data_IF_267643388764
#
_entry.id   IF_267643388764
#
_cell.length_a   1.000
_cell.length_b   1.000
_cell.length_c   1.000
_cell.angle_alpha   90.00
_cell.angle_beta   90.00
_cell.angle_gamma   90.00
#
_symmetry.space_group_name_H-M   'P 1'
#
loop_
_entity.id
_entity.type
_entity.pdbx_description
1 polymer ?
#
# COMPACT_ATOMS: atom_id res chain seq x y z
N UNK A 1 28.72 32.82 20.86
CA UNK A 1 29.57 31.78 19.79
C UNK A 1 28.64 30.58 19.79
N UNK A 2 28.36 30.22 18.07
CA UNK A 2 27.46 29.19 17.92
C UNK A 2 28.16 27.91 17.57
N UNK A 3 28.85 26.96 18.61
CA UNK A 3 29.79 25.64 18.01
C UNK A 3 28.42 24.64 17.83
N UNK A 4 27.88 24.71 16.63
CA UNK A 4 27.07 23.56 16.14
C UNK A 4 28.47 22.20 16.07
N UNK A 5 27.80 21.07 16.80
CA UNK A 5 28.69 20.07 16.48
C UNK A 5 28.92 19.71 15.39
N UNK A 6 30.10 19.46 14.62
CA UNK A 6 30.48 18.67 13.16
C UNK A 6 29.35 17.50 13.38
N UNK A 7 29.23 16.32 13.80
CA UNK A 7 27.70 15.69 13.73
C UNK A 7 26.78 15.59 13.33
N UNK A 8 26.46 17.16 13.31
CA UNK A 8 24.49 17.15 12.81
C UNK A 8 25.30 17.60 10.97
N UNK A 9 25.96 18.35 11.26
CA UNK A 9 26.45 19.01 9.55
C UNK A 9 26.33 17.34 8.82
N UNK A 10 26.82 16.57 9.38
CA UNK A 10 26.78 15.31 8.28
C UNK A 10 25.84 14.72 8.10
N UNK A 11 24.35 14.77 8.31
CA UNK A 11 23.33 14.11 7.78
C UNK A 11 22.37 15.26 7.15
N UNK A 12 22.26 16.11 6.59
CA UNK A 12 22.08 17.38 6.01
C UNK A 12 22.45 16.96 4.25
N UNK A 13 22.84 16.03 3.75
CA UNK A 13 23.78 15.52 2.56
C UNK A 13 21.89 15.08 1.64
N UNK A 14 21.11 16.44 0.87
CA UNK A 14 19.91 15.82 0.35
C UNK A 14 20.46 14.88 -0.46
N UNK A 15 19.25 13.16 -0.20
CA UNK A 15 19.60 12.13 -0.62
C UNK A 15 19.68 12.41 -2.03
N UNK A 16 19.85 11.50 -2.54
CA UNK A 16 19.85 11.88 -4.40
C UNK A 16 18.69 11.30 -4.89
N UNK A 17 18.26 11.93 -6.09
CA UNK A 17 17.37 11.03 -6.42
C UNK A 17 17.80 9.91 -7.52
N UNK A 18 16.51 8.73 -7.55
CA UNK A 18 17.61 7.27 -8.55
C UNK A 18 17.61 8.02 -9.81
N UNK A 19 17.77 8.83 -10.32
CA UNK A 19 18.51 9.61 -11.68
C UNK A 19 19.73 10.10 -11.49
N UNK A 20 20.04 11.09 -10.67
CA UNK A 20 21.17 11.60 -9.69
C UNK A 20 21.89 10.26 -9.69
N UNK A 21 21.21 9.15 -8.53
CA UNK A 21 22.00 8.22 -8.54
C UNK A 21 22.50 7.13 -9.64
N UNK A 22 21.52 7.07 -10.94
CA UNK A 22 22.13 6.18 -12.11
C UNK A 22 23.13 6.84 -12.64
N UNK A 23 23.24 8.18 -12.77
CA UNK A 23 23.96 8.93 -13.76
C UNK A 23 26.07 9.12 -12.47
N UNK A 24 25.71 8.81 -11.24
CA UNK A 24 26.60 8.78 -10.32
C UNK A 24 27.43 7.57 -10.62
N UNK A 25 26.82 6.32 -10.65
CA UNK A 25 26.74 4.96 -10.57
C UNK A 25 26.97 4.91 -11.88
N UNK A 26 26.56 5.43 -13.03
CA UNK A 26 27.28 4.74 -14.47
C UNK A 26 26.60 3.58 -14.69
N UNK A 27 25.45 3.52 -13.92
CA UNK A 27 24.46 1.96 -14.55
C UNK A 27 22.84 2.37 -14.05
N UNK A 28 22.67 1.68 -14.61
CA UNK A 28 20.67 2.04 -14.88
C UNK A 28 20.28 1.35 -13.70
N UNK A 29 19.60 2.02 -13.30
CA UNK A 29 18.65 1.25 -12.14
C UNK A 29 18.36 0.08 -11.92
N UNK A 30 18.75 -1.00 -10.91
CA UNK A 30 19.22 -2.50 -11.13
C UNK A 30 17.60 -2.79 -11.33
N UNK A 31 16.84 -2.44 -11.03
CA UNK A 31 15.43 -2.75 -11.34
C UNK A 31 14.59 -2.70 -12.85
N UNK A 32 15.57 -1.91 -13.96
CA UNK A 32 14.95 -1.94 -15.12
C UNK A 32 15.08 -3.16 -15.36
N UNK A 33 15.83 -4.13 -15.17
CA UNK A 33 17.02 -5.28 -15.63
C UNK A 33 16.02 -6.66 -14.93
N UNK A 34 15.38 -6.12 -13.70
CA UNK A 34 14.89 -7.41 -12.98
C UNK A 34 13.40 -7.58 -13.34
N UNK A 35 13.21 -7.91 -15.28
CA UNK A 35 12.09 -8.94 -15.67
C UNK A 35 11.76 -10.17 -14.51
N UNK A 36 10.78 -10.26 -14.29
CA UNK A 36 10.14 -11.46 -13.99
C UNK A 36 10.65 -12.29 -12.45
N UNK A 37 10.64 -11.88 -11.47
CA UNK A 37 10.86 -13.40 -10.55
C UNK A 37 10.11 -12.51 -9.28
N UNK A 38 8.55 -13.45 -9.44
CA UNK A 38 7.52 -12.82 -8.19
C UNK A 38 8.12 -12.77 -6.93
N UNK A 39 8.87 -13.79 -6.29
CA UNK A 39 9.50 -14.40 -5.62
C UNK A 39 10.83 -14.36 -5.43
N UNK A 40 11.48 -13.08 -5.64
CA UNK A 40 12.90 -13.42 -5.22
C UNK A 40 13.35 -13.24 -4.18
N UNK A 41 13.42 -14.55 -3.48
CA UNK A 41 13.82 -14.97 -2.02
C UNK A 41 15.58 -14.80 -1.89
N UNK A 42 16.37 -14.50 -3.27
CA UNK A 42 18.01 -14.77 -3.12
C UNK A 42 18.65 -13.63 -2.50
N UNK A 43 19.17 -13.92 -1.26
CA UNK A 43 19.93 -12.54 -0.80
C UNK A 43 20.80 -12.17 -1.39
N UNK A 44 21.40 -12.13 -2.23
CA UNK A 44 22.25 -12.14 -3.15
C UNK A 44 21.86 -10.72 -4.00
N UNK A 45 20.49 -10.92 -4.42
CA UNK A 45 19.95 -9.71 -5.34
C UNK A 45 19.36 -8.92 -4.59
N UNK A 46 19.04 -8.89 -3.34
CA UNK A 46 18.44 -7.96 -2.28
C UNK A 46 19.73 -7.51 -1.80
N UNK A 47 21.12 -7.89 -1.57
CA UNK A 47 22.01 -7.40 -1.18
C UNK A 47 22.52 -6.02 -2.46
N UNK A 48 22.77 -6.52 -4.04
CA UNK A 48 22.65 -5.94 -4.90
C UNK A 48 21.63 -5.05 -5.15
N UNK A 49 20.77 -4.77 -4.66
CA UNK A 49 19.77 -3.88 -4.73
C UNK A 49 19.78 -2.69 -3.67
N UNK A 50 20.30 -3.16 -2.42
CA UNK A 50 20.50 -2.43 -1.47
C UNK A 50 21.73 -1.53 -1.23
N UNK A 51 22.78 -2.54 -2.15
CA UNK A 51 24.11 -1.60 -2.29
C UNK A 51 24.01 -0.90 -3.32
N UNK A 52 23.39 -1.13 -4.18
CA UNK A 52 22.93 -0.08 -4.83
C UNK A 52 22.24 1.21 -4.83
N UNK A 53 21.61 1.34 -4.05
CA UNK A 53 20.62 2.56 -2.95
C UNK A 53 21.55 3.17 -1.90
N UNK A 54 22.32 2.50 -1.27
CA UNK A 54 23.07 2.85 -0.55
C UNK A 54 24.20 3.70 -1.46
N UNK A 55 25.22 2.88 -2.73
CA UNK A 55 25.99 3.57 -3.23
C UNK A 55 25.49 4.69 -3.82
N UNK A 56 24.44 4.72 -4.33
CA UNK A 56 23.39 5.62 -5.16
C UNK A 56 22.65 6.90 -4.21
N UNK A 57 23.04 6.66 -2.66
CA UNK A 57 22.74 7.73 -1.80
C UNK A 57 20.96 8.02 -1.99
N UNK A 58 20.19 6.61 -2.12
CA UNK A 58 18.57 6.85 -2.65
C UNK A 58 17.72 5.78 -1.49
N UNK A 59 18.67 5.61 -0.11
CA UNK A 59 18.19 5.20 0.70
C UNK A 59 17.31 5.95 1.43
N UNK A 60 16.18 5.54 2.18
CA UNK A 60 15.29 6.90 2.96
C UNK A 60 15.82 6.38 4.64
N UNK A 61 16.59 7.26 4.97
CA UNK A 61 17.14 6.65 5.99
C UNK A 61 16.25 7.25 7.17
N UNK A 62 15.28 7.93 7.25
CA UNK A 62 14.36 8.27 8.19
C UNK A 62 13.62 7.35 8.33
N UNK A 63 13.17 6.95 7.47
CA UNK A 63 11.85 5.40 6.93
C UNK A 63 13.03 4.65 7.65
N UNK A 64 13.97 4.13 7.41
CA UNK A 64 15.03 2.73 8.04
C UNK A 64 14.78 2.90 9.25
N UNK A 65 15.09 4.07 9.79
CA UNK A 65 15.05 4.22 11.21
C UNK A 65 14.09 4.02 12.02
N UNK A 66 12.76 4.44 11.50
CA UNK A 66 11.62 4.90 11.88
C UNK A 66 10.84 3.19 12.13
N UNK A 67 10.84 2.48 11.07
CA UNK A 67 10.34 0.99 10.93
C UNK A 67 10.67 0.31 11.57
N UNK A 68 12.59 0.45 11.57
CA UNK A 68 13.57 -0.33 12.42
C UNK A 68 13.09 0.09 14.09
N UNK A 69 13.39 1.14 14.23
CA UNK A 69 12.26 1.23 15.68
C UNK A 69 11.19 0.97 16.37
N UNK A 70 10.36 0.96 15.43
CA UNK A 70 8.96 -0.02 15.07
C UNK A 70 9.14 -1.34 15.49
N UNK A 71 9.32 -2.37 14.76
CA UNK A 71 9.58 -3.85 14.88
C UNK A 71 10.68 -3.97 15.78
N UNK A 72 11.65 -3.06 16.90
CA UNK A 72 12.79 -3.45 18.13
C UNK A 72 11.21 -3.45 19.08
N UNK A 73 10.51 -1.91 19.49
CA UNK A 73 9.87 -2.01 20.05
C UNK A 73 8.75 -3.38 20.26
N UNK A 74 7.94 -3.71 18.93
CA UNK A 74 7.26 -4.55 18.62
C UNK A 74 7.65 -5.89 19.40
N UNK A 75 8.72 -6.04 19.15
CA UNK A 75 9.83 -7.23 19.82
C UNK A 75 9.80 -7.18 21.23
N UNK A 76 9.77 -6.07 22.04
CA UNK A 76 9.63 -5.75 23.60
C UNK A 76 8.33 -6.25 23.90
N UNK A 77 7.57 -5.51 22.66
CA UNK A 77 5.82 -6.35 22.94
C UNK A 77 5.74 -7.59 23.06
N UNK A 78 6.22 -8.47 22.19
CA UNK A 78 6.18 -9.93 22.30
C UNK A 78 6.64 -10.32 23.67
N UNK A 79 8.18 -10.12 24.49
CA UNK A 79 8.50 -10.32 25.81
C UNK A 79 7.32 -10.07 26.68
N UNK A 80 6.31 -9.27 26.63
CA UNK A 80 5.70 -8.74 27.51
C UNK A 80 4.10 -9.61 27.02
N UNK A 81 3.49 -9.98 26.73
CA UNK A 81 2.80 -10.93 25.93
C UNK A 81 1.37 -12.06 27.60
N UNK A 82 2.78 -12.49 28.08
CA UNK A 82 2.71 -12.72 28.99
C UNK A 82 2.57 -12.56 30.68
N UNK A 83 2.80 -11.14 30.51
CA UNK A 83 2.60 -10.37 31.67
C UNK A 83 1.84 -9.18 31.84
N UNK A 84 1.30 -8.81 30.59
CA UNK A 84 0.54 -7.99 30.49
C UNK A 84 -0.77 -8.07 31.40
N UNK A 85 -1.79 -7.10 31.60
CA UNK A 85 -3.29 -7.62 31.78
C UNK A 85 -3.98 -7.88 30.47
N UNK A 86 -5.12 -8.76 31.21
CA UNK A 86 -6.07 -9.64 29.69
C UNK A 86 -6.58 -8.36 28.74
N UNK A 87 -7.05 -7.56 29.63
CA UNK A 87 -7.62 -6.42 28.55
C UNK A 87 -6.88 -5.62 27.58
N UNK A 88 -5.15 -5.70 28.21
CA UNK A 88 -4.69 -4.71 27.08
C UNK A 88 -3.80 -5.65 25.77
N UNK A 89 -4.50 -7.00 26.07
CA UNK A 89 -4.56 -7.97 24.97
C UNK A 89 -5.89 -8.19 24.12
N UNK A 90 -6.80 -8.10 24.94
CA UNK A 90 -8.12 -7.62 24.07
C UNK A 90 -8.05 -6.63 23.85
N UNK A 91 -7.66 -5.58 24.04
CA UNK A 91 -7.52 -4.43 23.71
C UNK A 91 -6.69 -4.27 22.66
N UNK A 92 -5.58 -4.80 22.23
CA UNK A 92 -4.74 -4.61 21.30
C UNK A 92 -5.70 -5.29 20.01
N UNK A 93 -6.37 -6.54 20.02
CA UNK A 93 -6.76 -7.56 19.54
C UNK A 93 -8.17 -6.44 18.70
N UNK A 94 -8.92 -6.12 19.70
CA UNK A 94 -10.11 -5.15 19.35
C UNK A 94 -9.74 -3.95 18.20
N UNK A 95 -8.61 -3.34 18.34
CA UNK A 95 -7.92 -2.39 17.94
C UNK A 95 -7.37 -2.72 16.17
N UNK A 96 -6.89 -3.67 16.14
CA UNK A 96 -6.47 -4.33 14.75
C UNK A 96 -7.56 -4.20 13.80
N UNK A 97 -8.69 -4.66 13.83
CA UNK A 97 -9.56 -4.20 12.90
C UNK A 97 -10.45 -3.46 12.90
N UNK A 98 -10.37 -2.31 13.74
CA UNK A 98 -10.85 -0.81 14.31
C UNK A 98 -9.80 0.02 12.92
N UNK A 99 -8.50 -0.33 13.16
CA UNK A 99 -7.56 0.23 12.65
C UNK A 99 -7.60 0.36 10.85
N UNK A 100 -7.53 -1.56 10.80
CA UNK A 100 -8.13 -2.09 9.71
C UNK A 100 -9.42 -1.04 8.90
N UNK A 101 -10.50 -1.25 9.57
CA UNK A 101 -11.46 -0.10 9.21
C UNK A 101 -11.13 1.27 8.79
N UNK A 102 -10.40 1.92 9.21
CA UNK A 102 -9.65 3.64 9.09
C UNK A 102 -9.26 3.05 7.86
N UNK A 103 -8.24 1.90 7.37
CA UNK A 103 -7.62 1.89 5.93
C UNK A 103 -8.93 1.72 5.17
N UNK A 104 -9.50 0.50 5.07
CA UNK A 104 -10.34 -0.39 3.97
C UNK A 104 -11.34 0.74 4.01
N UNK A 105 -12.31 1.14 5.14
CA UNK A 105 -13.56 1.58 4.59
C UNK A 105 -13.42 2.86 4.86
N UNK A 106 -12.49 3.72 5.11
CA UNK A 106 -11.24 5.22 4.79
C UNK A 106 -10.96 5.49 3.71
N UNK A 107 -9.40 5.68 4.36
CA UNK A 107 -8.86 5.93 2.82
C UNK A 107 -8.34 5.21 1.50
N UNK A 108 -8.91 3.56 1.35
CA UNK A 108 -9.07 3.14 0.22
C UNK A 108 -10.41 3.18 -0.01
N UNK A 109 -11.65 2.63 0.38
CA UNK A 109 -12.88 3.04 -0.84
C UNK A 109 -13.61 4.36 -0.41
N UNK A 110 -13.32 4.66 0.16
CA UNK A 110 -13.64 6.19 0.66
C UNK A 110 -13.07 7.10 -0.34
N UNK A 111 -12.29 7.69 0.50
CA UNK A 111 -11.04 8.82 -0.18
C UNK A 111 -10.22 8.57 -1.36
N UNK A 112 -9.21 7.41 -1.67
CA UNK A 112 -9.01 7.18 -2.39
C UNK A 112 -9.67 6.85 -3.82
N UNK A 113 -10.69 5.81 -3.14
CA UNK A 113 -11.69 5.32 -4.93
C UNK A 113 -12.87 5.85 -5.23
N UNK A 114 -13.96 6.72 -3.83
CA UNK A 114 -15.36 7.47 -3.91
C UNK A 114 -16.32 6.52 -4.24
N UNK A 115 -16.25 5.30 -3.74
CA UNK A 115 -17.14 4.41 -3.81
C UNK A 115 -18.31 4.19 -3.82
N UNK A 116 -18.66 5.23 -2.10
CA UNK A 116 -19.45 5.12 -1.51
C UNK A 116 -19.27 7.03 -1.28
N UNK A 117 -20.39 7.63 -0.46
CA UNK A 117 -20.70 8.60 0.22
C UNK A 117 -20.82 8.68 1.58
N UNK A 118 -19.58 9.56 2.73
CA UNK A 118 -19.89 9.57 4.11
C UNK A 118 -20.03 10.87 4.36
N UNK A 119 -21.34 11.12 5.58
CA UNK A 119 -21.24 11.95 6.44
C UNK A 119 -20.24 12.82 7.37
N UNK A 120 -20.43 13.78 8.07
CA UNK A 120 -19.59 14.71 8.43
C UNK A 120 -19.07 13.51 9.61
N UNK A 121 -19.88 13.18 10.57
CA UNK A 121 -19.73 12.35 11.49
C UNK A 121 -18.99 11.10 11.40
N UNK A 122 -19.14 10.00 10.00
CA UNK A 122 -18.58 9.08 9.61
C UNK A 122 -16.91 9.64 9.03
N UNK A 123 -17.01 10.34 8.34
CA UNK A 123 -15.64 10.58 8.26
C UNK A 123 -15.00 11.47 9.21
N UNK A 124 -15.34 12.02 10.05
CA UNK A 124 -14.68 12.52 11.76
C UNK A 124 -13.99 10.75 12.19
N UNK A 125 -15.04 9.84 12.65
CA UNK A 125 -14.62 8.59 12.91
C UNK A 125 -13.73 7.91 12.22
N UNK A 126 -13.61 7.62 10.73
CA UNK A 126 -12.74 6.85 9.31
C UNK A 126 -11.44 7.56 10.00
N UNK A 127 -11.49 9.22 9.93
CA UNK A 127 -9.65 9.84 10.22
C UNK A 127 -9.61 9.57 11.26
N UNK A 128 -10.08 9.33 12.45
CA UNK A 128 -9.52 9.16 13.97
C UNK A 128 -9.03 7.19 13.99
N UNK A 129 -10.67 6.88 13.12
CA UNK A 129 -9.58 5.01 12.87
C UNK A 129 -8.11 5.11 12.20
N UNK A 130 -8.39 5.90 10.96
CA UNK A 130 -7.09 5.55 10.07
C UNK A 130 -5.73 6.53 10.69
N UNK A 131 -6.18 7.42 11.65
CA UNK A 131 -5.30 7.85 12.51
C UNK A 131 -4.27 6.57 13.50
N UNK A 132 -5.09 5.98 14.00
CA UNK A 132 -4.54 5.06 14.35
C UNK A 132 -3.77 3.77 13.67
N UNK A 133 -3.76 4.11 12.28
CA UNK A 133 -3.07 2.95 11.73
C UNK A 133 -1.98 3.52 11.19
N UNK A 134 -1.75 4.75 11.15
CA UNK A 134 -0.38 5.52 11.31
C UNK A 134 0.56 5.08 10.05
N UNK A 135 0.09 4.77 8.67
CA UNK A 135 0.33 4.63 7.13
C UNK A 135 0.25 5.69 6.42
N UNK A 136 0.99 7.20 7.15
CA UNK A 136 1.22 8.23 6.43
C UNK A 136 -0.47 9.32 6.49
N UNK A 137 -0.76 10.20 6.49
CA UNK A 137 -2.21 10.61 6.20
C UNK A 137 -2.45 10.61 5.18
N UNK A 138 -3.68 10.72 5.69
CA UNK A 138 -5.16 10.11 4.74
C UNK A 138 -4.57 11.05 2.98
N UNK A 139 -4.10 11.82 2.85
CA UNK A 139 -3.61 12.37 1.21
C UNK A 139 -2.82 11.81 1.32
N UNK A 140 -1.49 11.67 1.75
CA UNK A 140 -0.24 10.96 1.08
C UNK A 140 -1.10 9.65 0.81
N UNK A 141 -1.55 8.77 1.81
CA UNK A 141 -2.20 7.70 1.03
C UNK A 141 -2.87 7.35 0.39
N UNK A 142 -3.91 8.30 0.07
CA UNK A 142 -4.69 8.17 -1.16
C UNK A 142 -4.19 8.99 -2.89
N UNK A 143 -3.03 9.92 -2.31
CA UNK A 143 -2.03 10.36 -3.65
C UNK A 143 -1.79 9.05 -4.43
N UNK A 144 -0.91 8.13 -3.66
CA UNK A 144 0.12 6.94 -3.99
C UNK A 144 -0.73 6.19 -4.31
N UNK A 145 -2.23 5.47 -3.80
CA UNK A 145 -2.74 4.15 -4.28
C UNK A 145 -3.79 5.18 -5.26
N UNK A 146 -3.94 6.31 -5.87
CA UNK A 146 -4.24 6.38 -6.99
C UNK A 146 -3.68 6.34 -8.04
N UNK A 147 -2.50 6.48 -7.64
CA UNK A 147 -0.94 6.63 -8.80
C UNK A 147 -0.77 5.04 -8.83
N UNK A 148 -0.94 3.96 -7.98
CA UNK A 148 -1.05 2.63 -8.02
C UNK A 148 -1.97 1.67 -8.73
N UNK A 149 -2.85 2.48 -8.80
CA UNK A 149 -4.05 1.97 -9.56
C UNK A 149 -4.06 2.00 -11.14
N UNK A 150 -3.84 3.23 -11.17
CA UNK A 150 -3.54 3.71 -12.92
C UNK A 150 -2.51 3.25 -13.68
N UNK A 151 -1.38 2.62 -12.79
CA UNK A 151 0.15 2.78 -13.23
C UNK A 151 0.34 1.04 -13.11
N UNK A 152 -0.50 0.64 -12.01
CA UNK A 152 0.16 -0.96 -11.47
C UNK A 152 0.87 -2.04 -12.92
N UNK A 153 2.07 -2.33 -11.61
CA UNK A 153 3.00 -3.19 -12.41
C UNK A 153 3.85 -2.32 -13.30
N UNK A 154 3.87 -0.88 -12.83
CA UNK A 154 5.03 -0.21 -13.62
C UNK A 154 6.02 0.68 -13.12
N UNK A 155 6.83 1.40 -13.45
CA UNK A 155 7.74 2.31 -12.82
C UNK A 155 7.17 3.42 -11.96
N UNK A 156 5.77 4.00 -12.48
CA UNK A 156 5.37 4.39 -11.85
C UNK A 156 4.36 4.28 -10.95
N UNK A 157 4.59 2.68 -10.70
CA UNK A 157 4.06 2.05 -9.71
C UNK A 157 4.74 2.78 -7.77
N UNK A 158 4.18 3.05 -7.09
CA UNK A 158 4.97 3.08 -5.97
C UNK A 158 5.41 1.76 -4.95
N UNK A 159 4.43 1.11 -5.69
CA UNK A 159 5.43 -0.34 -4.48
C UNK A 159 5.27 -1.53 -5.85
N UNK A 160 5.34 -1.44 -6.99
CA UNK A 160 5.35 -2.01 -8.11
C UNK A 160 5.83 -3.49 -7.74
N UNK A 161 4.98 -4.67 -7.87
CA UNK A 161 5.00 -6.13 -7.54
C UNK A 161 6.23 -7.10 -8.39
N UNK A 162 6.18 -6.19 -9.43
CA UNK A 162 7.34 -6.86 -10.81
C UNK A 162 9.07 -6.25 -10.09
N UNK A 163 8.84 -5.99 -8.95
CA UNK A 163 10.67 -5.94 -8.66
C UNK A 163 10.73 -6.57 -7.23
N UNK A 164 9.64 -7.62 -6.93
CA UNK A 164 9.91 -8.48 -6.10
C UNK A 164 9.28 -8.30 -5.05
N UNK A 165 8.65 -9.25 -3.96
CA UNK A 165 8.15 -9.59 -2.63
C UNK A 165 8.63 -8.28 -1.84
N UNK A 166 9.54 -8.52 -1.74
CA UNK A 166 10.50 -7.88 -0.53
C UNK A 166 10.21 -5.91 -0.60
N UNK A 167 10.56 -5.59 -2.19
CA UNK A 167 10.51 -4.21 -2.42
C UNK A 167 8.56 -4.34 -2.36
N UNK A 168 7.76 -4.38 -2.90
CA UNK A 168 6.47 -4.72 -2.80
C UNK A 168 6.03 -4.77 -1.40
N UNK A 169 6.44 -5.45 -0.48
CA UNK A 169 5.94 -5.57 1.12
C UNK A 169 6.62 -4.38 1.45
N UNK A 170 7.94 -3.73 1.43
CA UNK A 170 8.69 -2.69 2.55
C UNK A 170 9.32 -1.81 1.95
N UNK A 171 10.56 -2.97 0.80
CA UNK A 171 11.42 -2.00 0.46
C UNK A 171 10.86 -0.66 0.14
N UNK A 172 9.69 -0.56 -0.72
CA UNK A 172 9.41 0.44 -1.43
C UNK A 172 9.40 2.10 -0.22
N UNK A 173 9.35 1.71 0.75
CA UNK A 173 8.81 2.41 2.11
C UNK A 173 10.86 3.06 2.12
N UNK A 174 11.37 2.16 2.08
CA UNK A 174 13.07 2.59 2.52
C UNK A 174 13.60 2.71 1.77
N UNK A 175 13.51 3.35 -0.09
CA UNK A 175 14.48 3.94 -0.91
C UNK A 175 13.67 4.92 -1.26
N UNK A 176 13.95 6.02 -1.89
CA UNK A 176 13.58 7.15 -3.04
C UNK A 176 12.30 6.57 -3.87
N UNK A 177 11.22 6.83 -4.01
CA UNK A 177 10.54 6.95 -4.66
C UNK A 177 10.88 7.01 -6.49
N UNK A 178 10.76 5.75 -7.22
CA UNK A 178 11.39 6.33 -8.49
C UNK A 178 10.98 7.49 -9.16
N UNK A 179 11.41 8.37 -10.17
CA UNK A 179 10.70 9.65 -10.55
C UNK A 179 9.45 9.64 -11.41
N UNK A 180 9.20 8.27 -12.03
CA UNK A 180 7.88 8.11 -12.81
C UNK A 180 6.90 8.32 -11.94
N UNK A 181 6.66 8.10 -11.14
CA UNK A 181 5.53 7.93 -9.15
C UNK A 181 5.78 9.43 -9.12
N UNK A 182 6.52 10.11 -9.36
CA UNK A 182 6.47 11.37 -8.41
C UNK A 182 5.89 12.29 -10.20
N UNK A 183 6.62 11.68 -11.01
CA UNK A 183 6.00 12.94 -12.90
C UNK A 183 4.43 12.24 -12.75
N UNK A 184 4.16 10.82 -12.74
CA UNK A 184 2.91 10.55 -12.52
C UNK A 184 1.70 10.95 -11.81
N UNK A 185 1.92 10.80 -11.11
CA UNK A 185 1.05 11.85 -9.48
C UNK A 185 1.13 12.89 -9.53
N UNK A 186 1.81 13.90 -10.06
CA UNK A 186 1.86 15.01 -10.53
C UNK A 186 0.74 15.07 -11.32
N UNK A 187 0.08 14.70 -12.11
CA UNK A 187 -1.32 14.34 -13.41
C UNK A 187 -2.40 14.47 -13.04
N UNK A 188 -2.57 13.57 -11.50
CA UNK A 188 -3.66 12.95 -10.96
C UNK A 188 -4.52 14.77 -9.98
N UNK A 189 -5.99 14.30 -10.27
CA UNK A 189 -6.54 15.62 -9.61
C UNK A 189 -6.82 15.11 -8.18
N UNK A 190 -6.37 15.82 -7.32
CA UNK A 190 -6.70 15.63 -5.36
C UNK A 190 -7.27 16.87 -5.10
N UNK A 191 -8.34 17.72 -5.57
CA UNK A 191 -8.85 18.41 -5.13
C UNK A 191 -10.17 17.70 -4.12
N UNK A 192 -10.46 17.01 -4.92
CA UNK A 192 -11.70 16.48 -3.72
C UNK A 192 -10.88 15.95 -2.05
N UNK A 193 -9.88 15.68 -1.89
CA UNK A 193 -8.98 15.53 -1.06
C UNK A 193 -8.62 17.07 -0.26
N UNK A 194 -8.07 18.08 -1.14
CA UNK A 194 -7.91 19.16 -0.38
C UNK A 194 -9.10 19.79 0.02
N UNK A 195 -10.28 20.14 -0.60
CA UNK A 195 -12.09 20.62 0.29
C UNK A 195 -12.27 19.73 1.08
N UNK A 196 -11.66 18.07 1.63
CA UNK A 196 -12.08 17.86 2.90
C UNK A 196 -11.34 18.16 4.08
N UNK A 197 -11.97 18.65 4.78
CA UNK A 197 -11.64 19.43 5.81
C UNK A 197 -11.11 18.18 7.18
N UNK A 198 -11.44 17.13 7.34
CA UNK A 198 -10.92 15.96 7.82
C UNK A 198 -9.64 15.45 7.25
N UNK A 199 -9.20 15.58 6.01
CA UNK A 199 -8.62 14.72 5.20
C UNK A 199 -7.21 16.18 5.95
N UNK A 200 -7.45 17.59 5.36
CA UNK A 200 -6.72 18.32 5.71
C UNK A 200 -6.30 18.82 7.19
N UNK A 201 -7.22 18.29 7.84
CA UNK A 201 -6.94 18.91 9.38
C UNK A 201 -5.90 17.50 9.73
N UNK A 202 -6.02 16.10 9.42
CA UNK A 202 -5.36 14.82 9.65
C UNK A 202 -3.95 15.63 9.23
N UNK A 203 -3.71 15.72 8.09
CA UNK A 203 -2.31 16.38 7.28
C UNK A 203 -2.01 17.41 7.78
N UNK A 204 -2.40 18.26 8.49
CA UNK A 204 -1.91 19.25 8.93
C UNK A 204 -0.76 19.10 10.33
N UNK A 205 -1.35 17.96 11.09
CA UNK A 205 -1.06 17.52 12.04
C UNK A 205 -0.11 16.25 12.15
N UNK A 206 0.11 15.45 11.18
CA UNK A 206 1.00 14.22 10.88
C UNK A 206 2.53 14.85 10.80
N UNK A 207 3.07 14.13 11.20
CA UNK A 207 3.09 12.70 11.80
C UNK A 207 2.50 12.61 13.20
N UNK A 208 2.57 13.82 13.91
CA UNK A 208 2.33 14.02 15.56
C UNK A 208 1.40 13.51 15.78
N UNK A 209 0.41 13.46 15.40
CA UNK A 209 -1.09 13.44 15.71
C UNK A 209 -1.58 11.98 15.60
N UNK A 210 -0.79 11.39 14.20
CA UNK A 210 -1.08 9.94 14.21
C UNK A 210 -0.23 9.27 14.69
N UNK A 211 1.02 9.21 15.36
CA UNK A 211 1.83 9.03 15.97
C UNK A 211 1.25 8.99 17.59
N UNK A 212 0.40 9.62 17.43
CA UNK A 212 -0.21 9.48 19.36
C UNK A 212 -1.47 8.87 19.14
N UNK A 213 -2.30 8.74 18.13
CA UNK A 213 -3.33 8.12 18.17
C UNK A 213 -2.52 6.88 18.11
N UNK A 214 -1.84 6.02 17.54
CA UNK A 214 -1.29 4.80 17.23
C UNK A 214 -0.47 4.09 18.12
N UNK A 215 0.35 5.31 19.42
CA UNK A 215 0.96 4.60 20.20
C UNK A 215 0.59 4.89 21.34
N UNK A 216 0.72 6.12 21.81
CA UNK A 216 0.38 6.89 22.86
C UNK A 216 -0.89 6.99 23.12
N UNK A 217 -2.25 7.19 22.85
CA UNK A 217 -3.82 7.02 23.05
C UNK A 217 -3.83 5.15 23.11
N UNK A 218 -3.30 4.19 22.58
CA UNK A 218 -3.92 2.85 23.48
C UNK A 218 -3.00 3.09 24.60
N UNK A 219 -2.16 3.24 24.96
CA UNK A 219 -1.49 3.21 26.44
C UNK A 219 -2.09 3.99 27.28
N UNK A 220 -2.43 5.17 27.14
CA UNK A 220 -3.62 5.96 28.19
C UNK A 220 -4.69 5.54 28.36
N UNK A 221 -4.93 4.67 27.22
CA UNK A 221 -6.67 4.15 27.29
C UNK A 221 -6.59 2.62 28.41
N UNK A 222 -5.31 2.26 28.25
CA UNK A 222 -5.18 0.60 28.87
C UNK A 222 -4.62 1.30 30.58
N UNK A 223 -3.72 2.08 30.93
CA UNK A 223 -2.91 3.19 32.24
C UNK A 223 -4.54 3.42 32.99
N UNK A 224 -5.42 3.87 32.29
CA UNK A 224 -6.56 4.96 32.67
C UNK A 224 -7.52 4.26 32.99
N UNK A 225 -7.99 2.92 32.54
CA UNK A 225 -9.09 1.89 31.99
C UNK A 225 -8.64 0.53 33.36
N UNK A 226 -7.71 0.30 33.26
CA UNK A 226 -7.37 -1.01 33.76
C UNK A 226 -6.31 -1.29 34.74
N UNK A 227 -5.76 0.17 34.69
CA UNK A 227 -4.01 0.17 35.71
C UNK A 227 -2.97 -0.61 35.20
N UNK A 228 -3.13 -0.72 33.69
CA UNK A 228 -1.68 -1.24 33.12
C UNK A 228 -1.01 -0.32 33.35
N UNK A 229 0.52 -0.63 33.25
CA UNK A 229 1.33 -0.23 32.78
C UNK A 229 1.74 0.97 31.62
N UNK A 230 1.87 1.94 31.77
CA UNK A 230 1.66 2.42 30.41
C UNK A 230 2.83 1.92 28.80
N UNK A 231 3.80 2.14 29.30
CA UNK A 231 4.53 1.25 28.51
C UNK A 231 4.88 0.09 28.20
N UNK A 232 3.97 -0.68 28.88
CA UNK A 232 4.08 -2.63 28.32
C UNK A 232 2.96 -2.28 27.66
N UNK A 233 1.22 -1.59 27.53
CA UNK A 233 0.24 -1.12 26.37
C UNK A 233 0.66 -0.60 25.42
N UNK A 234 1.97 0.40 25.55
CA UNK A 234 2.90 0.89 24.52
C UNK A 234 3.44 0.23 23.43
N UNK A 235 4.14 -0.88 24.10
CA UNK A 235 4.83 -1.76 23.27
C UNK A 235 3.28 -2.70 22.73
N UNK A 236 2.65 -3.31 23.39
CA UNK A 236 1.78 -4.22 22.53
C UNK A 236 0.62 -3.62 22.00
N UNK A 237 -0.20 -2.93 22.80
CA UNK A 237 -1.17 -2.00 22.17
C UNK A 237 -0.97 -1.23 21.22
N UNK A 238 -0.06 -0.36 21.23
CA UNK A 238 0.77 0.50 20.53
C UNK A 238 1.25 -0.54 18.67
N UNK A 239 2.91 -0.71 19.64
CA UNK A 239 3.98 -1.39 18.55
C UNK A 239 3.25 -2.55 18.24
N UNK A 240 3.46 -3.26 18.57
CA UNK A 240 3.17 -4.99 18.46
C UNK A 240 1.96 -5.17 17.05
N UNK A 241 0.68 -4.62 18.42
CA UNK A 241 -0.49 -4.34 16.70
C UNK A 241 -0.17 -3.56 15.75
N UNK A 242 0.84 -1.95 15.66
CA UNK A 242 1.22 -1.09 14.65
C UNK A 242 1.63 -2.07 13.70
N UNK A 243 2.43 -3.08 14.01
CA UNK A 243 3.94 -3.70 12.92
C UNK A 243 2.47 -5.52 12.53
N UNK A 244 2.00 -5.76 13.25
CA UNK A 244 1.26 -6.83 12.97
C UNK A 244 0.41 -6.61 11.55
N UNK A 245 -0.48 -4.81 11.66
CA UNK A 245 -1.34 -3.94 11.27
C UNK A 245 -0.67 -3.54 9.62
N UNK A 246 0.64 -3.34 9.74
CA UNK A 246 1.50 -3.02 8.50
C UNK A 246 1.70 -4.21 7.87
N UNK A 247 1.96 -4.87 8.26
CA UNK A 247 2.62 -6.55 7.47
C UNK A 247 0.97 -7.30 6.81
N UNK A 248 -0.33 -7.21 7.53
CA UNK A 248 -1.68 -7.26 6.69
C UNK A 248 -1.63 -6.64 5.68
N UNK A 249 -1.26 -4.99 5.65
CA UNK A 249 -1.80 -3.98 4.83
C UNK A 249 -0.55 -4.81 3.81
N UNK A 250 0.28 -4.34 3.76
CA UNK A 250 1.57 -4.79 3.09
C UNK A 250 1.91 -6.15 1.85
N UNK A 251 0.69 -6.93 2.90
CA UNK A 251 0.69 -8.41 2.17
C UNK A 251 0.05 -8.19 0.94
N UNK A 252 -1.13 -7.42 1.24
CA UNK A 252 -2.18 -6.55 -0.18
C UNK A 252 -1.05 -6.00 -1.22
N UNK A 253 -0.26 -5.24 -1.06
CA UNK A 253 0.76 -5.08 -2.04
C UNK A 253 1.62 -6.25 -2.52
N UNK A 254 2.01 -6.96 -1.65
CA UNK A 254 2.68 -8.05 -2.18
C UNK A 254 2.37 -9.88 -2.41
N UNK A 255 1.93 -10.13 -1.78
CA UNK A 255 1.16 -11.58 -1.56
C UNK A 255 -0.02 -11.76 -2.82
N UNK A 256 -1.12 -10.45 -2.59
CA UNK A 256 -2.13 -10.43 -3.39
C UNK A 256 -1.50 -9.88 -4.68
N UNK A 257 -0.51 -9.74 -4.97
CA UNK A 257 -0.24 -10.05 -6.42
C UNK A 257 1.03 -10.59 -6.87
N UNK A 258 1.27 -11.47 -5.92
CA UNK A 258 1.94 -13.08 -6.35
C UNK A 258 1.20 -14.00 -6.52
N UNK A 259 0.44 -14.22 -5.65
CA UNK A 259 0.04 -15.63 -4.78
C UNK A 259 -1.95 -15.85 -4.99
N UNK A 260 -2.36 -16.21 -5.65
CA UNK A 260 -3.82 -16.90 -6.09
C UNK A 260 -4.17 -16.84 -7.42
N UNK A 261 -5.53 -16.83 -7.64
CA UNK A 261 -6.31 -17.00 -8.66
C UNK A 261 -6.44 -15.48 -9.16
N UNK A 262 -7.03 -15.49 -10.60
CA UNK A 262 -7.11 -13.96 -11.45
C UNK A 262 -8.44 -14.63 -12.06
N UNK A 263 -9.99 -14.40 -11.67
CA UNK A 263 -10.65 -15.17 -11.90
C UNK A 263 -11.56 -13.62 -13.08
N UNK A 264 -11.07 -12.43 -13.25
CA UNK A 264 -11.59 -11.39 -13.72
C UNK A 264 -10.71 -11.20 -14.95
N UNK A 265 -9.48 -10.81 -14.30
CA UNK A 265 -8.27 -10.83 -15.78
C UNK A 265 -7.19 -10.73 -15.08
N UNK A 266 -6.47 -11.60 -16.22
CA UNK A 266 -5.04 -12.24 -15.70
C UNK A 266 -4.05 -10.82 -15.68
N UNK A 267 -4.06 -10.36 -16.14
CA UNK A 267 -2.96 -9.16 -16.32
C UNK A 267 -2.97 -8.23 -14.40
N UNK A 268 -4.47 -8.49 -13.55
CA UNK A 268 -4.50 -7.62 -12.77
C UNK A 268 -3.91 -8.64 -11.42
N UNK A 269 -3.87 -8.11 -10.49
CA UNK A 269 -3.38 -8.61 -9.25
C UNK A 269 -4.29 -10.13 -8.78
N UNK A 270 -4.04 -11.09 -7.89
CA UNK A 270 -4.72 -12.27 -7.47
C UNK A 270 -5.33 -12.02 -6.54
N UNK A 271 -6.46 -13.13 -6.47
CA UNK A 271 -7.51 -12.92 -5.72
C UNK A 271 -6.81 -13.61 -3.78
N UNK A 272 -7.12 -13.77 -2.69
CA UNK A 272 -6.16 -14.22 -1.90
C UNK A 272 -6.65 -14.12 -0.53
N UNK A 273 -7.78 -15.28 -0.53
CA UNK A 273 -8.36 -15.44 1.15
C UNK A 273 -7.89 -15.16 2.16
N UNK A 274 -6.59 -15.65 2.50
CA UNK A 274 -5.58 -15.45 3.55
C UNK A 274 -5.35 -13.94 3.58
N UNK A 275 -4.86 -12.83 2.91
CA UNK A 275 -4.68 -11.65 2.51
C UNK A 275 -6.53 -11.02 2.95
N UNK A 276 -7.23 -11.77 2.25
CA UNK A 276 -8.47 -10.96 2.88
C UNK A 276 -8.44 -10.75 3.92
N UNK A 277 -8.21 -12.52 4.97
CA UNK A 277 -8.62 -12.41 6.73
C UNK A 277 -7.89 -11.35 7.21
N UNK A 278 -6.55 -11.53 7.18
CA UNK A 278 -5.65 -10.40 7.51
C UNK A 278 -6.09 -9.03 7.79
N UNK A 279 -6.33 -8.61 6.17
CA UNK A 279 -6.60 -6.91 5.77
C UNK A 279 -8.30 -7.04 5.45
N UNK A 280 -8.93 -7.43 6.36
CA UNK A 280 -10.18 -7.13 6.78
C UNK A 280 -11.21 -6.87 5.36
N UNK A 281 -10.85 -7.64 4.32
CA UNK A 281 -11.44 -8.05 3.46
C UNK A 281 -10.82 -7.24 2.32
N UNK A 282 -9.59 -7.27 2.12
CA UNK A 282 -8.93 -6.54 1.53
C UNK A 282 -7.99 -7.61 -0.03
N UNK A 283 -8.22 -8.91 0.52
CA UNK A 283 -7.40 -9.92 -0.49
C UNK A 283 -8.16 -10.14 -1.84
N UNK A 284 -9.30 -9.32 -1.92
CA UNK A 284 -9.89 -9.82 -3.54
C UNK A 284 -9.36 -9.15 -4.45
N UNK A 285 -8.10 -9.11 -4.49
CA UNK A 285 -7.72 -7.45 -5.27
C UNK A 285 -7.36 -7.77 -6.95
N UNK A 286 -7.49 -8.84 -7.54
CA UNK A 286 -8.03 -9.08 -9.13
C UNK A 286 -9.56 -8.49 -9.43
N UNK A 287 -10.53 -8.61 -8.70
CA UNK A 287 -11.85 -7.86 -8.53
C UNK A 287 -11.78 -6.34 -8.47
N UNK A 288 -10.59 -6.12 -7.12
CA UNK A 288 -10.71 -4.77 -6.75
C UNK A 288 -10.15 -4.14 -8.33
N UNK A 289 -8.79 -4.22 -8.79
CA UNK A 289 -8.16 -3.71 -9.46
C UNK A 289 -8.99 -3.86 -10.86
N UNK A 290 -9.83 -4.69 -11.00
CA UNK A 290 -10.29 -4.41 -12.42
C UNK A 290 -11.68 -3.63 -12.48
N UNK A 291 -12.11 -3.86 -10.94
CA UNK A 291 -13.47 -2.54 -10.39
C UNK A 291 -13.27 -1.77 -9.63
N UNK A 292 -12.11 -0.98 -9.38
CA UNK A 292 -11.53 -0.01 -8.35
C UNK A 292 -12.70 1.02 -7.91
N UNK A 293 -14.07 1.18 -8.50
CA UNK A 293 -15.17 1.84 -8.03
C UNK A 293 -16.22 1.44 -7.22
N UNK A 294 -16.13 -0.37 -7.05
CA UNK A 294 -16.82 -0.92 -6.60
C UNK A 294 -16.69 -0.88 -4.99
N UNK A 295 -17.25 -0.21 -4.25
CA UNK A 295 -17.60 -0.18 -2.53
C UNK A 295 -17.10 -1.32 -1.72
N UNK A 296 -17.89 -2.88 -2.24
CA UNK A 296 -17.45 -4.37 -1.90
C UNK A 296 -15.82 -4.18 -2.11
N UNK A 297 -15.41 -3.91 -2.87
CA UNK A 297 -13.85 -4.28 -3.40
C UNK A 297 -13.30 -5.99 -3.47
N UNK A 298 -15.56 -6.70 -3.86
CA UNK A 298 -15.46 -8.35 -3.64
C UNK A 298 -16.36 -8.05 -4.77
N UNK A 299 -17.33 -9.29 -5.47
CA UNK A 299 -17.84 -9.96 -6.20
C UNK A 299 -19.12 -10.14 -5.05
N UNK A 300 -19.15 -11.49 -4.18
CA UNK A 300 -19.66 -11.73 -3.81
C UNK A 300 -20.07 -11.30 -2.53
N UNK A 301 -20.82 -11.77 -1.50
CA UNK A 301 -21.45 -11.35 -0.13
C UNK A 301 -20.53 -11.33 0.82
N UNK A 302 -20.50 -10.81 2.40
CA UNK A 302 -19.70 -10.88 3.42
C UNK A 302 -18.66 -12.19 3.25
N UNK A 303 -19.74 -13.26 3.75
CA UNK A 303 -19.15 -14.33 3.79
C UNK A 303 -18.58 -15.13 2.77
N UNK A 304 -19.00 -15.45 1.87
CA UNK A 304 -18.51 -15.83 1.05
C UNK A 304 -17.38 -15.39 -0.01
N UNK A 305 -17.04 -14.15 0.71
CA UNK A 305 -15.70 -13.55 0.14
C UNK A 305 -15.60 -12.60 1.72
N UNK A 306 -14.68 -14.05 2.32
CA UNK A 306 -14.74 -12.39 3.79
C UNK A 306 -14.66 -11.02 3.45
N UNK A 307 -15.26 -10.42 4.01
CA UNK A 307 -15.34 -8.78 3.96
C UNK A 307 -15.97 -8.00 4.87
N UNK A 308 -15.41 -7.83 6.20
CA UNK A 308 -16.02 -6.94 6.98
C UNK A 308 -15.85 -5.73 6.95
N UNK A 309 -15.26 -5.35 5.97
CA UNK A 309 -15.22 -3.84 5.71
C UNK A 309 -16.85 -3.35 4.81
N UNK A 310 -17.22 -4.25 3.85
CA UNK A 310 -18.46 -4.30 3.24
C UNK A 310 -19.11 -4.39 4.45
N UNK A 311 -19.41 -4.97 5.36
CA UNK A 311 -20.48 -5.04 6.15
C UNK A 311 -20.49 -3.86 7.09
N UNK A 312 -19.67 -3.42 7.44
CA UNK A 312 -19.03 -1.58 8.18
C UNK A 312 -19.97 -0.74 7.20
N UNK A 313 -19.79 -0.83 5.95
CA UNK A 313 -20.30 0.34 4.92
C UNK A 313 -21.91 -0.11 4.93
N UNK A 314 -22.17 -1.26 4.87
CA UNK A 314 -23.56 -1.64 5.23
C UNK A 314 -24.54 -1.22 5.84
N UNK A 315 -23.69 -1.69 7.04
CA UNK A 315 -24.36 -1.12 8.59
C UNK A 315 -24.22 0.26 8.52
N UNK A 316 -23.23 1.24 8.41
CA UNK A 316 -23.77 2.82 8.06
C UNK A 316 -24.16 3.37 7.02
N UNK A 317 -24.49 2.60 5.80
CA UNK A 317 -25.90 2.87 4.75
C UNK A 317 -27.37 2.54 5.24
N UNK A 318 -27.03 1.62 6.37
CA UNK A 318 -28.82 1.61 6.81
C UNK A 318 -28.82 2.53 7.99
N UNK A 319 -27.70 2.87 8.76
CA UNK A 319 -27.83 4.15 9.43
C UNK A 319 -28.08 5.66 9.08
N UNK A 320 -27.79 5.44 7.27
CA UNK A 320 -28.07 7.21 6.70
C UNK A 320 -26.65 8.05 6.82
N UNK A 321 -25.65 6.85 7.35
CA UNK A 321 -24.31 8.05 7.50
C UNK A 321 -23.56 7.90 6.22
N UNK A 322 -23.73 6.88 5.96
CA UNK A 322 -22.99 6.41 4.41
C UNK A 322 -24.12 6.48 3.20
N UNK A 323 -24.19 6.94 2.20
CA UNK A 323 -24.60 6.55 0.59
C UNK A 323 -24.03 6.42 -0.38
N UNK A 324 -24.98 6.16 -1.64
CA UNK A 324 -24.53 5.96 -3.02
C UNK A 324 -23.60 4.59 -3.16
N UNK A 325 -23.61 3.62 -2.28
CA UNK A 325 -22.56 2.46 -2.29
C UNK A 325 -22.83 2.24 -4.09
N UNK A 326 -21.29 2.07 -4.78
CA UNK A 326 -21.27 1.53 -6.12
C UNK A 326 -20.96 -0.01 -5.98
N UNK A 327 -21.28 -0.53 -7.13
CA UNK A 327 -21.20 -2.04 -7.36
C UNK A 327 -21.08 -2.39 -8.79
N UNK A 328 -20.04 -3.28 -9.24
CA UNK A 328 -19.80 -3.58 -9.92
C UNK A 328 -20.69 -4.58 -10.71
N UNK A 329 -21.09 -5.24 -10.01
CA UNK A 329 -21.69 -6.88 -10.33
C UNK A 329 -22.36 -6.48 -11.73
N UNK A 330 -23.41 -5.48 -12.13
CA UNK A 330 -23.49 -5.63 -13.78
C UNK A 330 -23.29 -5.15 -14.89
N UNK A 331 -21.69 -4.53 -14.16
CA UNK A 331 -20.64 -4.67 -15.50
C UNK A 331 -19.91 -5.78 -15.84
N UNK A 332 -19.67 -6.36 -14.62
CA UNK A 332 -19.34 -8.08 -14.71
C UNK A 332 -19.83 -8.67 -15.32
N UNK A 333 -21.48 -8.73 -15.28
CA UNK A 333 -22.73 -9.70 -15.63
C UNK A 333 -22.53 -9.77 -17.44
N UNK A 334 -22.26 -7.99 -17.96
CA UNK A 334 -22.01 -7.60 -19.15
C UNK A 334 -20.71 -8.46 -19.81
N UNK A 335 -19.58 -8.09 -18.82
CA UNK A 335 -18.33 -8.59 -19.35
C UNK A 335 -18.41 -10.48 -19.58
N UNK A 336 -18.88 -11.19 -18.70
CA UNK A 336 -19.37 -12.46 -18.86
C UNK A 336 -20.10 -13.19 -20.11
N UNK A 337 -21.47 -12.06 -20.39
CA UNK A 337 -22.07 -12.41 -21.35
C UNK A 337 -21.41 -12.11 -22.79
N UNK A 338 -20.32 -11.21 -22.94
CA UNK A 338 -19.71 -10.77 -24.03
C UNK A 338 -18.55 -11.93 -24.25
N UNK A 339 -17.97 -12.45 -23.27
CA UNK A 339 -16.87 -13.70 -23.29
C UNK A 339 -17.39 -14.67 -23.32
N UNK A 340 -18.52 -15.19 -23.14
CA UNK A 340 -19.54 -16.45 -23.32
C UNK A 340 -20.60 -16.77 -24.68
N UNK A 341 -20.69 -15.52 -25.12
CA UNK A 341 -20.67 -15.09 -27.06
C UNK A 341 -19.43 -15.15 -27.83
N UNK A 342 -18.38 -15.32 -27.69
CA UNK A 342 -17.25 -15.66 -28.23
C UNK A 342 -16.82 -13.98 -28.62
N UNK A 343 -17.16 -13.04 -27.85
CA UNK A 343 -17.13 -11.59 -28.57
C UNK A 343 -15.85 -11.11 -28.36
N UNK A 344 -15.10 -11.49 -27.15
CA UNK A 344 -13.76 -11.44 -26.58
C UNK A 344 -12.84 -11.78 -27.76
N UNK A 345 -13.08 -12.96 -28.84
CA UNK A 345 -11.75 -13.66 -29.13
C UNK A 345 -11.34 -12.94 -30.64
N UNK A 346 -12.33 -11.59 -30.77
CA UNK A 346 -12.17 -11.07 -32.09
C UNK A 346 -11.26 -9.51 -32.06
N UNK A 347 -11.29 -9.41 -31.00
CA UNK A 347 -10.57 -8.14 -30.76
C UNK A 347 -9.25 -8.33 -30.05
N UNK A 348 -8.47 -8.83 -29.66
CA UNK A 348 -7.40 -9.08 -28.77
C UNK A 348 -6.36 -10.38 -29.85
N UNK A 349 -6.89 -10.90 -30.62
CA UNK A 349 -6.13 -11.43 -31.59
C UNK A 349 -5.24 -10.56 -32.82
N UNK A 350 -6.17 -9.25 -33.16
CA UNK A 350 -5.94 -8.42 -33.85
C UNK A 350 -4.46 -7.53 -33.36
N UNK A 351 -5.11 -7.10 -32.02
CA UNK A 351 -4.28 -6.08 -31.07
C UNK A 351 -2.73 -6.85 -30.68
N UNK A 352 -3.10 -8.35 -30.40
CA UNK A 352 -1.90 -8.84 -30.37
C UNK A 352 -0.74 -9.11 -30.96
N UNK A 353 -1.54 -9.03 -32.75
CA UNK A 353 -0.12 -9.21 -33.52
C UNK A 353 -0.06 -8.28 -34.31
N UNK A 354 -0.82 -7.29 -34.08
CA UNK A 354 -0.21 -5.81 -34.20
C UNK A 354 0.62 -5.09 -33.77
N UNK A 355 0.71 -5.66 -32.11
CA UNK A 355 1.59 -4.59 -31.27
C UNK A 355 2.60 -6.15 -30.92
N UNK A 356 2.81 -7.52 -31.66
CA UNK A 356 4.06 -7.85 -32.15
C UNK A 356 5.05 -7.85 -33.22
N UNK A 357 3.89 -7.24 -34.73
CA UNK A 357 4.54 -6.59 -36.02
C UNK A 357 5.56 -5.58 -35.60
N UNK A 358 4.80 -4.63 -34.82
CA UNK A 358 5.91 -3.14 -34.37
C UNK A 358 6.67 -3.04 -32.92
N UNK A 359 6.46 -4.21 -32.71
CA UNK A 359 7.99 -4.70 -32.00
C UNK A 359 9.04 -5.77 -32.64
N UNK A 360 9.10 -6.30 -33.77
CA UNK A 360 9.72 -6.84 -34.81
C UNK A 360 10.40 -6.02 -35.47
N UNK A 361 9.90 -4.93 -35.81
CA UNK A 361 10.41 -4.29 -37.13
C UNK A 361 12.02 -3.51 -36.42
N UNK A 362 11.96 -2.86 -35.00
CA UNK A 362 12.66 -1.91 -34.89
C UNK A 362 14.09 -2.81 -34.30
N UNK A 363 14.42 -3.88 -34.42
CA UNK A 363 15.56 -4.32 -33.76
C UNK A 363 16.18 -4.88 -35.61
N UNK A 364 16.02 -4.78 -35.92
CA UNK A 364 16.72 -5.66 -37.40
C UNK A 364 17.40 -4.48 -37.88
N UNK A 365 18.19 -3.40 -37.59
CA UNK A 365 19.22 -2.46 -38.34
C UNK A 365 19.73 -2.17 -36.95
N UNK A 366 21.07 -3.00 -36.52
CA UNK A 366 22.29 -2.58 -35.95
C UNK A 366 23.13 -3.48 -36.10
N UNK A 367 23.64 -4.34 -37.23
CA UNK A 367 24.58 -4.89 -36.65
C UNK A 367 25.97 -4.88 -38.52
N UNK A 368 26.79 -4.08 -38.35
CA UNK A 368 28.08 -3.96 -39.36
C UNK A 368 28.71 -5.45 -39.73
N UNK A 369 28.28 -6.05 -40.74
CA UNK A 369 29.13 -7.40 -40.98
C UNK A 369 30.35 -7.39 -41.16
N UNK A 370 31.04 -7.84 -40.15
CA UNK A 370 32.80 -7.86 -40.28
C UNK A 370 32.77 -8.84 -41.47
N UNK A 371 33.59 -8.27 -42.88
CA UNK A 371 34.16 -8.68 -43.85
C UNK A 371 35.38 -10.07 -43.14
N UNK A 372 35.14 -11.06 -43.74
CA UNK A 372 36.18 -12.03 -43.49
C UNK A 372 36.93 -12.04 -45.11
N UNK A 373 38.17 -11.06 -45.18
CA UNK A 373 39.39 -11.61 -46.00
C UNK A 373 40.65 -10.98 -45.52
#
# INVERSE_FOLDING_TARGET
>A
MATSSPVVAASAAKAATPAEAAAKLGATYPHEQMATRPLDLNPAHWYAAIKWHYDGGTLNWPMIIYIGLCHYWAVLGLTRLATVHTYTLLWAYVLWPITGLGITAGVHRLWSHRSYTAGPALRCLLMLMNSIANQGSIFHWARDHRVHHKHSETTADPHNAQRGFFYAHVGWLLCKKHPDVVKEGKKLDFNDLKRDGFVMFQRKLDPWFTMFMCFAFPGLVAKFGWGERFWDAVWVAGFLRYIFVLHSTWLVNSAAHIFGDHPYNEQWPAENPIVSFFAVGEGWHNWHHQYPYDYAASEFGITSQFNPTKLFIDFFCLLGMASNPKRATSSWERTKMKRDKGVFEKSNFVLCMEGYAARGADAAEAYPAKKQD
#
